data_IF_102545534232
#
_entry.id   IF_102545534232
#
_cell.length_a   1.000
_cell.length_b   1.000
_cell.length_c   1.000
_cell.angle_alpha   90.00
_cell.angle_beta   90.00
_cell.angle_gamma   90.00
#
_symmetry.space_group_name_H-M   'P 1'
#
loop_
_entity.id
_entity.type
_entity.pdbx_description
1 polymer ?
#
# COMPACT_ATOMS: atom_id res chain seq x y z
N UNK A 1 22.60 49.50 -27.56
CA UNK A 1 22.15 47.86 -27.89
C UNK A 1 22.58 46.49 -27.41
N UNK A 2 22.56 46.28 -26.08
CA UNK A 2 23.37 45.38 -25.06
C UNK A 2 22.44 44.90 -23.85
N UNK A 3 21.93 43.90 -24.67
CA UNK A 3 21.19 43.23 -23.56
C UNK A 3 21.57 41.38 -23.60
N UNK A 4 22.43 41.03 -23.23
CA UNK A 4 22.79 39.50 -23.00
C UNK A 4 23.99 39.62 -21.56
N UNK A 5 23.31 39.29 -20.66
CA UNK A 5 23.85 37.91 -19.70
C UNK A 5 22.83 38.45 -18.42
N UNK A 6 21.52 37.06 -18.77
CA UNK A 6 20.96 36.52 -17.57
C UNK A 6 20.81 35.67 -17.57
N UNK A 7 22.08 34.66 -17.13
CA UNK A 7 22.36 33.03 -17.56
C UNK A 7 21.11 32.69 -16.54
N UNK A 8 20.10 31.53 -17.59
CA UNK A 8 18.90 31.00 -16.83
C UNK A 8 19.42 29.96 -16.31
N UNK A 9 19.78 30.08 -15.26
CA UNK A 9 19.50 29.17 -13.96
C UNK A 9 18.32 28.43 -13.33
N UNK A 10 17.59 28.04 -14.38
CA UNK A 10 16.19 28.24 -14.61
C UNK A 10 15.85 26.65 -14.67
N UNK A 11 16.05 26.35 -13.14
CA UNK A 11 15.18 24.67 -12.67
C UNK A 11 15.31 23.53 -13.58
N UNK A 12 16.56 23.04 -13.02
CA UNK A 12 17.01 21.68 -12.56
C UNK A 12 16.17 20.86 -11.67
N UNK A 13 14.61 21.67 -11.26
CA UNK A 13 13.80 21.08 -10.64
C UNK A 13 13.18 19.96 -11.50
N UNK A 14 13.67 18.99 -12.08
CA UNK A 14 13.02 17.02 -12.17
C UNK A 14 12.63 16.95 -11.06
N UNK A 15 11.62 17.19 -10.56
CA UNK A 15 10.64 16.36 -9.36
C UNK A 15 10.66 14.97 -9.55
N UNK A 16 11.35 13.92 -9.35
CA UNK A 16 11.23 12.56 -9.62
C UNK A 16 9.72 12.43 -9.21
N UNK A 17 9.09 12.32 -9.87
CA UNK A 17 8.06 11.33 -9.51
C UNK A 17 8.33 10.06 -9.35
N UNK A 18 8.26 9.72 -7.84
CA UNK A 18 8.57 8.05 -7.32
C UNK A 18 7.18 7.75 -7.72
N UNK A 19 6.42 7.58 -9.11
CA UNK A 19 5.56 6.43 -8.63
C UNK A 19 5.00 4.83 -7.83
N UNK A 20 4.11 5.51 -6.58
CA UNK A 20 4.02 4.48 -5.50
C UNK A 20 2.30 3.95 -5.80
N UNK A 21 2.21 2.88 -5.99
CA UNK A 21 0.52 2.52 -5.39
C UNK A 21 0.00 2.50 -4.01
N UNK A 22 -0.64 2.24 -3.69
CA UNK A 22 -1.57 2.07 -2.23
C UNK A 22 -0.89 2.68 -1.17
N UNK A 23 -1.12 2.34 0.27
CA UNK A 23 0.02 2.59 1.57
C UNK A 23 0.99 1.15 1.20
N UNK A 24 2.07 1.62 2.19
CA UNK A 24 2.62 0.77 3.13
C UNK A 24 2.54 0.46 4.08
N UNK A 25 3.26 -0.91 4.67
CA UNK A 25 2.58 -1.33 5.68
C UNK A 25 4.08 -1.84 6.45
N UNK A 26 3.78 -2.13 7.86
CA UNK A 26 5.37 -2.09 8.24
C UNK A 26 4.60 -3.57 9.17
N UNK A 27 6.01 -4.08 9.61
CA UNK A 27 5.67 -4.98 10.11
C UNK A 27 4.99 -4.98 11.76
N UNK A 28 5.13 -3.75 12.74
CA UNK A 28 4.61 -3.72 13.87
C UNK A 28 2.75 -3.52 13.66
N UNK A 29 2.52 -2.94 12.30
CA UNK A 29 1.03 -3.33 11.86
C UNK A 29 0.28 -4.14 11.48
N UNK A 30 1.54 -5.08 11.24
CA UNK A 30 1.10 -6.88 10.72
C UNK A 30 0.80 -7.24 12.39
N UNK A 31 1.97 -6.94 13.43
CA UNK A 31 1.76 -7.65 14.85
C UNK A 31 0.58 -7.39 15.61
N UNK A 32 -0.09 -5.90 15.16
CA UNK A 32 -1.39 -5.80 15.64
C UNK A 32 -3.15 -6.37 15.13
N UNK A 33 -2.62 -7.30 14.37
CA UNK A 33 -3.25 -8.45 13.72
C UNK A 33 -3.81 -9.72 14.32
N UNK A 34 -5.09 -9.94 15.15
CA UNK A 34 -5.25 -10.69 15.93
C UNK A 34 -6.38 -11.65 15.60
N UNK A 35 -6.07 -13.12 15.27
CA UNK A 35 -7.17 -14.19 15.15
C UNK A 35 -8.11 -14.28 15.93
N UNK A 36 -9.33 -13.91 15.14
CA UNK A 36 -11.14 -14.17 15.95
C UNK A 36 -11.19 -12.72 16.77
N UNK A 37 -10.54 -11.62 16.52
CA UNK A 37 -10.60 -10.55 17.45
C UNK A 37 -10.29 -9.04 16.51
N UNK A 38 -9.56 -8.90 16.13
CA UNK A 38 -9.30 -7.89 14.90
C UNK A 38 -10.27 -8.06 13.65
N UNK A 39 -11.22 -6.75 13.93
CA UNK A 39 -12.43 -6.62 12.48
C UNK A 39 -12.28 -6.52 11.30
N UNK A 40 -12.75 -6.17 10.41
CA UNK A 40 -12.28 -5.51 9.13
C UNK A 40 -12.19 -3.69 9.37
N UNK A 41 -13.06 -3.32 10.49
CA UNK A 41 -12.84 -2.09 10.95
C UNK A 41 -11.43 -1.80 11.08
N UNK A 42 -11.01 -2.55 11.82
CA UNK A 42 -9.67 -2.41 12.56
C UNK A 42 -8.52 -2.21 11.36
N UNK A 43 -8.99 -3.51 10.55
CA UNK A 43 -8.00 -3.48 9.35
C UNK A 43 -8.49 -2.08 8.79
N UNK A 44 -9.55 -1.64 8.51
CA UNK A 44 -9.65 -0.64 7.79
C UNK A 44 -8.34 0.63 8.65
N UNK A 45 -8.69 0.69 9.70
CA UNK A 45 -8.45 1.78 10.98
C UNK A 45 -6.45 1.63 10.51
N UNK A 46 -6.24 0.38 10.25
CA UNK A 46 -4.47 0.12 10.48
C UNK A 46 -3.93 0.47 8.83
N UNK A 47 -4.83 -0.06 8.03
CA UNK A 47 -4.33 -0.31 6.51
C UNK A 47 -4.64 0.60 5.50
N UNK A 48 -5.76 1.76 6.08
CA UNK A 48 -7.07 2.12 4.98
C UNK A 48 -7.80 1.18 4.09
N UNK A 49 -8.04 1.45 2.89
CA UNK A 49 -9.11 1.58 2.18
C UNK A 49 -8.39 -0.05 1.69
N UNK A 50 -8.81 -1.38 1.67
CA UNK A 50 -8.56 -2.38 0.87
C UNK A 50 -8.06 -2.10 -0.92
N UNK A 51 -7.40 -2.69 -1.53
CA UNK A 51 -7.49 -2.47 -2.80
C UNK A 51 -8.24 -3.47 -3.47
N UNK A 52 -9.10 -4.37 -2.53
CA UNK A 52 -9.65 -5.41 -3.09
C UNK A 52 -10.68 -5.82 -2.23
N UNK A 53 -12.26 -6.05 -2.22
CA UNK A 53 -13.26 -6.88 -0.91
C UNK A 53 -13.64 -7.55 -1.65
N UNK A 54 -14.00 -8.99 -1.51
CA UNK A 54 -14.20 -10.48 -2.69
C UNK A 54 -14.94 -10.87 -1.03
N UNK A 55 -16.37 -10.77 -1.53
CA UNK A 55 -17.35 -11.31 -0.48
C UNK A 55 -17.27 -12.94 -1.38
N UNK A 56 -17.77 -13.88 -0.26
CA UNK A 56 -17.93 -14.68 0.12
C UNK A 56 -19.48 -15.27 0.96
N UNK A 57 -20.11 -16.71 0.44
CA UNK A 57 -21.13 -16.86 0.98
C UNK A 57 -20.96 -17.66 2.32
N UNK A 58 -21.89 -17.81 3.28
CA UNK A 58 -21.31 -17.77 4.92
C UNK A 58 -21.04 -16.86 5.76
N UNK A 59 -20.80 -15.44 5.33
CA UNK A 59 -20.25 -14.41 5.71
C UNK A 59 -18.46 -14.22 5.54
N UNK A 60 -17.90 -14.65 4.93
CA UNK A 60 -16.65 -14.81 4.47
C UNK A 60 -16.25 -13.88 3.42
N UNK A 61 -14.74 -12.97 3.64
CA UNK A 61 -14.72 -12.51 2.69
C UNK A 61 -12.93 -12.37 2.98
N UNK A 62 -12.21 -12.01 1.49
CA UNK A 62 -11.04 -11.79 1.67
C UNK A 62 -10.91 -10.61 1.13
N UNK A 63 -10.10 -9.65 1.91
CA UNK A 63 -9.26 -8.51 1.19
C UNK A 63 -8.07 -8.57 1.12
N UNK A 64 -7.62 -7.61 0.03
CA UNK A 64 -6.53 -7.39 -0.32
C UNK A 64 -5.56 -5.80 0.10
N UNK A 65 -4.38 -5.90 0.12
CA UNK A 65 -3.81 -4.31 0.43
C UNK A 65 -2.74 -4.87 -0.38
N UNK A 66 -2.87 -3.82 -1.33
CA UNK A 66 -1.48 -3.95 -2.30
C UNK A 66 -0.86 -2.31 -2.19
N UNK A 67 0.81 -2.63 -1.88
CA UNK A 67 1.44 -1.79 -2.35
C UNK A 67 2.49 -2.15 -3.40
N UNK A 68 2.74 -0.75 -3.91
CA UNK A 68 4.06 -1.20 -5.18
C UNK A 68 4.99 0.01 -5.44
N UNK A 69 6.12 0.44 -5.16
CA UNK A 69 7.23 1.34 -5.21
C UNK A 69 8.11 1.16 -6.70
N UNK A 70 7.82 2.09 -7.62
CA UNK A 70 8.66 1.85 -8.97
C UNK A 70 9.91 2.19 -8.14
N UNK A 71 11.53 1.82 -8.20
CA UNK A 71 12.78 2.05 -7.87
C UNK A 71 13.63 2.69 -9.12
N UNK A 72 14.14 3.80 -9.17
CA UNK A 72 15.28 4.08 -10.47
C UNK A 72 16.29 3.37 -10.09
N UNK A 73 16.16 2.91 -11.72
CA UNK A 73 17.99 1.79 -11.92
C UNK A 73 17.57 0.51 -10.98
N UNK A 74 15.81 -0.21 -10.47
CA UNK A 74 15.93 -1.27 -9.52
C UNK A 74 14.75 -2.09 -10.21
N UNK A 75 14.30 -2.79 -9.95
CA UNK A 75 13.42 -3.87 -9.48
C UNK A 75 12.35 -3.14 -8.53
N UNK A 76 10.95 -3.08 -9.10
CA UNK A 76 10.03 -2.38 -8.71
C UNK A 76 9.93 -3.52 -7.32
N UNK A 77 9.80 -2.68 -6.40
CA UNK A 77 9.38 -3.36 -4.68
C UNK A 77 7.82 -3.39 -4.37
N UNK A 78 7.23 -4.69 -3.99
CA UNK A 78 5.95 -5.12 -3.92
C UNK A 78 5.41 -5.85 -2.70
N UNK A 79 4.63 -5.40 -1.95
CA UNK A 79 3.97 -6.16 -1.09
C UNK A 79 2.37 -6.04 -0.96
N UNK A 80 2.00 -7.73 -0.71
CA UNK A 80 0.56 -7.78 -0.71
C UNK A 80 0.04 -8.39 0.72
N UNK A 81 -0.69 -7.86 1.54
CA UNK A 81 -1.36 -8.63 2.50
C UNK A 81 -2.53 -9.08 2.40
N UNK A 82 -2.99 -10.48 1.97
CA UNK A 82 -4.04 -11.07 1.82
C UNK A 82 -4.97 -11.53 3.19
N UNK A 83 -5.73 -11.23 3.51
CA UNK A 83 -6.50 -11.19 4.65
C UNK A 83 -8.09 -11.92 4.55
N UNK A 84 -8.66 -13.26 5.24
CA UNK A 84 -9.44 -13.52 4.67
C UNK A 84 -10.19 -13.85 6.42
N UNK A 85 -11.36 -12.78 6.24
CA UNK A 85 -12.58 -12.80 7.43
C UNK A 85 -13.73 -13.92 7.39
N UNK A 86 -14.29 -13.94 8.47
CA UNK A 86 -15.70 -15.41 8.50
C UNK A 86 -16.61 -14.07 9.71
N UNK A 87 -17.49 -13.50 9.27
CA UNK A 87 -18.45 -12.88 10.14
C UNK A 87 -17.64 -11.67 10.88
N UNK A 88 -17.13 -10.88 10.11
CA UNK A 88 -16.03 -9.98 9.82
C UNK A 88 -14.62 -10.05 10.89
N UNK A 89 -14.62 -11.20 11.15
CA UNK A 89 -13.28 -11.15 12.21
C UNK A 89 -11.92 -11.88 11.29
N UNK A 90 -10.79 -11.27 11.34
CA UNK A 90 -9.70 -12.27 10.93
C UNK A 90 -9.54 -13.57 10.88
N UNK A 91 -9.59 -14.34 10.57
CA UNK A 91 -9.22 -16.04 10.56
C UNK A 91 -7.77 -16.20 9.87
N UNK A 92 -7.04 -15.51 8.89
CA UNK A 92 -6.02 -16.10 8.43
C UNK A 92 -5.51 -14.80 7.91
N UNK A 93 -3.88 -14.92 7.71
CA UNK A 93 -3.65 -13.70 6.83
C UNK A 93 -2.24 -14.05 6.34
N UNK A 94 -1.53 -13.35 5.28
CA UNK A 94 -0.66 -13.77 4.71
C UNK A 94 -0.09 -12.38 3.81
N UNK A 95 1.30 -12.07 4.00
CA UNK A 95 2.40 -11.13 3.04
C UNK A 95 3.19 -11.82 2.35
N UNK A 96 2.91 -11.21 0.59
CA UNK A 96 3.74 -11.76 -0.03
C UNK A 96 4.96 -10.39 -0.36
N UNK A 97 5.97 -10.75 -0.96
CA UNK A 97 6.57 -9.62 -1.38
C UNK A 97 7.03 -9.52 -2.69
N UNK A 98 7.17 -8.82 -3.63
CA UNK A 98 8.05 -9.11 -5.14
C UNK A 98 9.28 -8.24 -5.44
#
# INVERSE_FOLDING_TARGET
MNKKIVGCLMLALLTGCTASVGNNFDDAQLASIHHDVTTKQDLIALFGEPSSDTPFPQGQSILMWTWSQAKTGSTTEGRTLTVRLQNDKVKTWTVSKT
#
